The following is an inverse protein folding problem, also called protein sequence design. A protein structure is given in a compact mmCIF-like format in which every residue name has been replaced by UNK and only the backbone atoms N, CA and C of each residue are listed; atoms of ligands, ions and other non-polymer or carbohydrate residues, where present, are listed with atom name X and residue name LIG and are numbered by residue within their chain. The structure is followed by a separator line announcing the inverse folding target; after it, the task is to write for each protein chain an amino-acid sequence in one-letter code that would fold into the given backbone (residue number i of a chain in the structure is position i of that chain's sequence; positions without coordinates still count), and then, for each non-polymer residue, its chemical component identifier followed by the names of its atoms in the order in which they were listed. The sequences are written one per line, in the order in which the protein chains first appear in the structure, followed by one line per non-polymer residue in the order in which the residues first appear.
data_IF_385114859148
#
_entry.id   IF_385114859148
#
_cell.length_a   1.000
_cell.length_b   1.000
_cell.length_c   1.000
_cell.angle_alpha   90.00
_cell.angle_beta   90.00
_cell.angle_gamma   90.00
#
_symmetry.space_group_name_H-M   'P 1'
#
loop_
_entity.id
_entity.type
_entity.pdbx_description
1 polymer ?
#
# COMPACT_ATOMS: atom_id res chain seq x y z
N UNK A 1 45.16 -6.73 -6.79
CA UNK A 1 44.21 -5.30 -6.70
C UNK A 1 42.76 -5.37 -6.78
N UNK A 2 41.84 -5.11 -6.10
CA UNK A 2 40.34 -5.43 -6.76
C UNK A 2 39.67 -3.81 -6.98
N UNK A 3 39.13 -3.61 -8.10
CA UNK A 3 38.53 -2.43 -8.45
C UNK A 3 37.05 -2.12 -7.66
N UNK A 4 36.64 -1.19 -7.06
CA UNK A 4 35.36 -1.60 -7.05
C UNK A 4 34.40 0.13 -7.44
N UNK A 5 33.38 -0.13 -8.29
CA UNK A 5 32.77 1.02 -8.07
C UNK A 5 31.38 0.88 -7.36
N UNK A 6 30.49 2.50 -6.82
CA UNK A 6 29.16 2.33 -6.42
C UNK A 6 28.66 3.10 -7.42
N UNK A 7 27.44 2.28 -7.64
CA UNK A 7 26.85 2.52 -8.67
C UNK A 7 25.15 3.04 -7.77
N UNK A 8 24.41 3.61 -8.40
CA UNK A 8 22.53 4.00 -8.19
C UNK A 8 21.89 3.81 -9.04
N UNK A 9 21.42 2.68 -8.91
CA UNK A 9 20.27 1.99 -9.84
C UNK A 9 19.11 2.92 -9.63
N UNK A 10 18.65 3.67 -10.81
CA UNK A 10 17.34 4.71 -10.59
C UNK A 10 16.28 3.25 -11.17
N UNK A 11 14.96 3.83 -10.68
CA UNK A 11 13.47 3.22 -11.41
C UNK A 11 13.97 3.37 -13.37
N UNK A 12 13.56 2.60 -13.67
CA UNK A 12 12.87 2.58 -15.25
C UNK A 12 12.10 3.54 -15.46
N UNK A 13 11.62 4.28 -16.14
CA UNK A 13 9.99 4.58 -16.38
C UNK A 13 9.11 3.84 -16.36
N UNK A 14 9.13 2.64 -16.59
CA UNK A 14 7.63 2.20 -16.08
C UNK A 14 7.76 1.64 -15.17
N UNK A 15 9.38 1.37 -13.97
CA UNK A 15 9.03 1.17 -12.82
C UNK A 15 8.57 2.45 -11.63
N UNK A 16 8.90 3.51 -12.43
CA UNK A 16 8.11 4.96 -11.73
C UNK A 16 6.99 5.21 -11.93
N UNK A 17 6.29 4.74 -12.90
CA UNK A 17 5.23 5.21 -13.65
C UNK A 17 3.78 3.59 -12.50
N UNK A 18 4.34 2.45 -12.24
CA UNK A 18 4.16 1.47 -11.26
C UNK A 18 4.42 1.51 -9.67
N UNK A 19 5.37 2.51 -9.60
CA UNK A 19 4.94 2.65 -7.99
C UNK A 19 4.40 3.87 -8.06
N UNK A 20 4.01 5.37 -8.74
CA UNK A 20 3.09 6.19 -8.22
C UNK A 20 1.77 5.63 -8.37
N UNK A 21 1.21 4.91 -9.81
CA UNK A 21 -0.06 4.21 -9.64
C UNK A 21 -0.26 3.74 -8.09
N UNK A 22 0.43 2.85 -7.69
CA UNK A 22 0.45 1.83 -6.57
C UNK A 22 0.54 2.52 -5.28
N UNK A 23 1.42 3.68 -5.18
CA UNK A 23 0.68 4.55 -3.89
C UNK A 23 -0.38 5.72 -4.19
N UNK A 24 -0.69 5.97 -5.34
CA UNK A 24 -2.32 6.62 -5.21
C UNK A 24 -3.28 5.37 -4.67
N UNK A 25 -2.89 4.35 -5.13
CA UNK A 25 -4.36 3.19 -4.90
C UNK A 25 -4.13 3.03 -3.59
N UNK A 26 -2.65 3.21 -2.90
CA UNK A 26 -2.71 2.85 -1.27
C UNK A 26 -3.27 4.29 -0.56
N UNK A 27 -3.08 5.07 -0.93
CA UNK A 27 -3.90 6.37 -0.69
C UNK A 27 -5.01 6.49 -0.82
N UNK A 28 -5.84 6.23 -1.91
CA UNK A 28 -7.00 5.56 -2.02
C UNK A 28 -7.70 4.68 -0.81
N UNK A 29 -7.10 3.35 -0.91
CA UNK A 29 -7.73 2.78 0.27
C UNK A 29 -7.29 3.18 1.30
N UNK A 30 -6.68 3.85 1.77
CA UNK A 30 -5.94 4.35 3.35
C UNK A 30 -7.52 5.28 3.69
N UNK A 31 -7.85 6.43 2.54
CA UNK A 31 -9.12 7.06 2.76
C UNK A 31 -10.27 6.46 2.92
N UNK A 32 -10.49 4.92 2.48
CA UNK A 32 -11.64 4.86 2.24
C UNK A 32 -11.85 3.42 3.67
N UNK A 33 -10.12 3.19 4.10
CA UNK A 33 -10.73 2.64 5.42
C UNK A 33 -10.70 3.38 6.85
N UNK A 34 -10.11 4.46 6.29
CA UNK A 34 -10.40 5.47 7.49
C UNK A 34 -12.19 5.73 7.89
N UNK A 35 -13.19 6.10 6.73
CA UNK A 35 -14.37 6.32 6.67
C UNK A 35 -15.07 4.97 7.57
N UNK A 36 -14.20 3.82 6.94
CA UNK A 36 -14.98 2.35 7.64
C UNK A 36 -14.51 1.84 8.69
N UNK A 37 -13.43 2.72 9.34
CA UNK A 37 -12.99 2.65 10.93
C UNK A 37 -13.98 3.87 11.73
N UNK A 38 -13.75 4.82 11.23
CA UNK A 38 -15.27 5.72 11.72
C UNK A 38 -16.35 5.14 11.48
N UNK A 39 -16.72 5.05 10.50
CA UNK A 39 -18.55 4.79 10.59
C UNK A 39 -18.55 3.05 11.40
N UNK A 40 -17.81 2.31 11.11
CA UNK A 40 -17.76 1.13 12.68
C UNK A 40 -17.21 1.34 13.96
N UNK A 41 -16.91 2.88 14.68
CA UNK A 41 -16.04 2.98 15.80
C UNK A 41 -14.84 1.98 16.02
N UNK A 42 -13.94 1.63 15.09
CA UNK A 42 -13.29 0.32 15.04
C UNK A 42 -11.48 0.79 15.01
N UNK A 43 -11.25 1.09 16.14
CA UNK A 43 -9.91 1.83 16.17
C UNK A 43 -8.41 0.91 16.52
N UNK A 44 -8.68 -0.70 16.56
CA UNK A 44 -7.77 -1.39 16.50
C UNK A 44 -7.89 -1.99 14.82
N UNK A 45 -6.27 -1.69 14.69
CA UNK A 45 -5.91 -1.95 13.13
C UNK A 45 -6.11 -3.62 12.72
N UNK A 46 -6.02 -4.62 13.79
CA UNK A 46 -6.56 -5.74 13.54
C UNK A 46 -7.66 -6.48 13.39
N UNK A 47 -8.69 -5.82 14.35
CA UNK A 47 -10.25 -5.84 14.33
C UNK A 47 -10.44 -5.47 12.71
N UNK A 48 -10.22 -3.83 12.20
CA UNK A 48 -10.23 -2.97 11.01
C UNK A 48 -10.46 -4.11 9.61
N UNK A 49 -9.00 -4.63 9.62
CA UNK A 49 -8.36 -5.44 8.71
C UNK A 49 -9.62 -6.60 8.94
N UNK A 50 -10.47 -7.35 9.58
CA UNK A 50 -11.35 -7.85 9.11
C UNK A 50 -12.57 -7.54 8.43
N UNK A 51 -12.54 -6.20 8.54
CA UNK A 51 -14.02 -5.58 7.57
C UNK A 51 -13.02 -4.78 6.22
N UNK A 52 -11.62 -4.94 5.95
CA UNK A 52 -11.35 -3.99 5.01
C UNK A 52 -10.62 -4.61 4.00
N UNK A 53 -9.52 -5.77 4.56
CA UNK A 53 -8.80 -6.64 3.81
C UNK A 53 -9.05 -7.34 2.32
N UNK A 54 -10.19 -7.86 2.46
CA UNK A 54 -10.33 -8.24 1.56
C UNK A 54 -11.40 -7.80 0.35
N UNK A 55 -11.47 -6.12 0.79
CA UNK A 55 -11.82 -5.63 -0.19
C UNK A 55 -10.80 -4.61 -0.88
N UNK A 56 -10.10 -4.22 0.07
CA UNK A 56 -8.65 -3.71 -0.60
C UNK A 56 -7.80 -4.80 -1.23
N UNK A 57 -8.03 -5.70 -1.68
CA UNK A 57 -7.08 -6.46 -2.34
C UNK A 57 -8.44 -6.51 -3.46
N UNK A 58 -9.99 -6.50 -3.40
CA UNK A 58 -10.38 -6.71 -4.65
C UNK A 58 -10.82 -5.46 -5.47
N UNK A 59 -10.30 -4.58 -5.21
CA UNK A 59 -10.82 -2.64 -5.73
C UNK A 59 -9.15 -2.11 -6.06
N UNK A 60 -8.57 -2.59 -5.22
CA UNK A 60 -7.00 -1.40 -5.36
C UNK A 60 -5.81 -2.86 -6.05
N UNK A 61 -5.98 -4.24 -6.16
CA UNK A 61 -5.30 -5.47 -6.19
C UNK A 61 -4.16 -5.14 -6.13
N UNK A 62 -3.97 -4.47 -4.45
CA UNK A 62 -2.28 -4.28 -4.01
C UNK A 62 -1.91 -5.07 -3.65
N UNK A 63 -1.22 -5.65 -3.26
CA UNK A 63 0.09 -6.53 -3.14
C UNK A 63 -0.39 -6.77 -1.55
N UNK A 64 0.09 -8.12 -1.09
CA UNK A 64 -0.65 -8.44 0.48
C UNK A 64 0.29 -7.07 1.43
N UNK A 65 1.58 -7.17 1.44
CA UNK A 65 2.67 -6.61 2.34
C UNK A 65 1.92 -4.95 1.81
N UNK A 66 1.76 -4.38 1.50
CA UNK A 66 0.36 -2.70 0.68
C UNK A 66 -0.48 -3.04 1.24
N UNK A 67 -1.21 -3.63 1.00
CA UNK A 67 -2.31 -3.63 1.71
C UNK A 67 -2.53 -3.86 3.21
N UNK A 68 -2.09 -4.85 3.86
CA UNK A 68 -1.53 -4.74 5.03
C UNK A 68 -1.23 -3.60 5.78
N UNK A 69 -0.57 -2.18 4.68
CA UNK A 69 0.08 -1.35 5.78
C UNK A 69 -0.73 0.11 5.39
N UNK A 70 -2.02 -0.01 4.76
CA UNK A 70 -2.58 0.38 4.33
C UNK A 70 -4.14 0.67 5.85
N UNK A 71 -3.84 -0.08 6.23
CA UNK A 71 -4.49 -0.56 7.27
C UNK A 71 -3.90 0.24 8.52
N UNK A 72 -4.18 1.34 9.17
CA UNK A 72 -3.29 2.00 10.43
C UNK A 72 -3.95 2.46 11.68
#
# INVERSE_FOLDING_TARGET
MKLVVQVRLLPTPEQATALEATLRACNEAATWVGNIAFEKDVKRNFALREHTYGEIKARWGLGAQAAQHVVK
#
